data_IF_660887636593
#
_entry.id   IF_660887636593
#
_cell.length_a   1.000
_cell.length_b   1.000
_cell.length_c   1.000
_cell.angle_alpha   90.00
_cell.angle_beta   90.00
_cell.angle_gamma   90.00
#
_symmetry.space_group_name_H-M   'P 1'
#
loop_
_entity.id
_entity.type
_entity.pdbx_description
1 polymer ?
#
# COMPACT_ATOMS: atom_id res chain seq x y z
N UNK A 1 -4.53 7.59 -7.59
CA UNK A 1 -4.08 7.08 -7.25
C UNK A 1 -2.27 8.11 -7.31
N UNK A 2 -1.81 8.03 -6.33
CA UNK A 2 -0.92 8.61 -6.90
C UNK A 2 0.56 7.97 -6.30
N UNK A 3 1.45 7.82 -6.92
CA UNK A 3 2.65 6.82 -6.85
C UNK A 3 3.85 7.36 -7.44
N UNK A 4 4.80 6.98 -6.60
CA UNK A 4 6.89 7.52 -6.71
C UNK A 4 6.44 8.94 -5.69
N UNK A 5 5.67 8.99 -4.62
CA UNK A 5 5.66 9.84 -3.56
C UNK A 5 6.35 9.28 -2.77
N UNK A 6 7.49 10.19 -2.02
CA UNK A 6 8.13 9.97 -0.64
C UNK A 6 7.01 11.45 0.30
N UNK A 7 7.28 12.41 -0.22
CA UNK A 7 6.30 13.64 0.33
C UNK A 7 4.99 13.80 0.54
N UNK A 8 3.94 14.44 0.76
CA UNK A 8 2.73 14.10 0.94
C UNK A 8 2.28 15.70 0.09
N UNK A 9 2.85 17.06 0.87
CA UNK A 9 2.70 18.19 0.57
C UNK A 9 3.45 18.51 -0.62
N UNK A 10 4.70 18.22 -1.09
CA UNK A 10 5.52 18.35 -2.24
C UNK A 10 4.63 17.40 -3.90
N UNK A 11 4.15 18.47 -4.36
CA UNK A 11 3.64 18.22 -5.89
C UNK A 11 5.34 17.37 -6.60
N UNK A 12 6.04 16.88 -5.91
CA UNK A 12 7.25 15.97 -6.65
C UNK A 12 7.10 15.51 -7.71
N UNK A 13 8.22 16.24 -8.58
CA UNK A 13 8.69 16.37 -10.32
C UNK A 13 8.21 14.75 -10.61
N UNK A 14 8.81 13.14 -9.90
CA UNK A 14 8.64 12.49 -10.18
C UNK A 14 7.44 11.90 -9.80
N UNK A 15 6.23 12.01 -9.11
CA UNK A 15 4.91 11.56 -8.71
C UNK A 15 4.14 11.75 -10.25
N UNK A 16 3.98 10.00 -10.08
CA UNK A 16 2.46 10.08 -11.25
C UNK A 16 0.88 10.54 -10.71
N UNK A 17 0.06 10.63 -11.24
CA UNK A 17 -1.36 10.97 -10.76
C UNK A 17 -2.28 9.91 -11.22
N UNK A 18 -3.19 8.92 -11.42
CA UNK A 18 -3.40 8.60 -12.14
C UNK A 18 -5.25 8.40 -11.96
N UNK A 19 -6.18 8.43 -12.39
CA UNK A 19 -7.30 8.32 -11.68
C UNK A 19 -7.80 7.07 -11.69
N UNK A 20 -8.69 6.56 -11.01
CA UNK A 20 -9.54 5.42 -11.03
C UNK A 20 -10.73 5.02 -11.31
N UNK A 21 -10.59 4.17 -12.36
CA UNK A 21 -11.33 4.00 -13.69
C UNK A 21 -12.77 2.62 -12.95
N UNK A 22 -11.94 1.48 -11.89
CA UNK A 22 -12.92 0.92 -11.52
C UNK A 22 -12.77 0.66 -10.04
N UNK A 23 -13.42 0.72 -9.38
CA UNK A 23 -13.13 -0.28 -7.60
C UNK A 23 -13.84 -1.45 -7.62
N UNK A 24 -12.86 -2.47 -7.66
CA UNK A 24 -13.65 -3.75 -7.00
C UNK A 24 -13.38 -4.44 -5.57
N UNK A 25 -14.37 -4.40 -5.46
CA UNK A 25 -14.57 -4.51 -3.63
C UNK A 25 -14.11 -6.03 -3.88
N UNK A 26 -14.22 -7.06 -2.81
CA UNK A 26 -13.92 -8.50 -2.82
C UNK A 26 -15.46 -8.59 -2.51
N UNK A 27 -16.20 -9.86 -3.86
CA UNK A 27 -17.77 -10.16 -3.43
C UNK A 27 -18.22 -10.78 -2.30
N UNK A 28 -17.43 -11.43 -1.02
CA UNK A 28 -17.59 -11.42 -0.11
C UNK A 28 -17.44 -10.36 1.21
N UNK A 29 -17.11 -8.69 1.11
CA UNK A 29 -16.49 -8.10 1.81
C UNK A 29 -17.74 -7.91 2.73
N UNK A 30 -17.21 -7.72 4.15
CA UNK A 30 -18.72 -7.91 5.33
C UNK A 30 -17.96 -6.71 6.02
N UNK A 31 -18.82 -5.68 6.10
CA UNK A 31 -18.48 -4.48 6.79
C UNK A 31 -19.00 -4.42 8.01
N UNK A 32 -19.61 -5.47 8.52
CA UNK A 32 -20.01 -5.65 10.25
C UNK A 32 -18.50 -6.27 10.75
N UNK A 33 -17.77 -7.18 10.29
CA UNK A 33 -17.13 -8.49 10.31
C UNK A 33 -15.95 -7.85 9.99
N UNK A 34 -15.46 -6.90 9.15
CA UNK A 34 -14.51 -6.76 8.23
C UNK A 34 -13.70 -7.95 7.47
N UNK A 35 -14.50 -8.88 7.32
CA UNK A 35 -13.61 -10.28 6.45
C UNK A 35 -13.38 -9.77 5.45
N UNK A 36 -12.59 -10.31 4.84
CA UNK A 36 -12.16 -10.00 3.01
C UNK A 36 -12.28 -8.68 3.06
N UNK A 37 -11.30 -8.23 4.10
CA UNK A 37 -11.41 -6.42 4.00
C UNK A 37 -10.06 -6.19 2.45
N UNK A 38 -10.47 -6.49 1.17
CA UNK A 38 -9.92 -5.63 -0.03
C UNK A 38 -10.33 -5.90 -1.05
N UNK A 39 -9.81 -4.79 -2.19
CA UNK A 39 -10.15 -4.21 -2.91
C UNK A 39 -9.33 -4.15 -4.00
N UNK A 40 -9.47 -4.73 -5.13
CA UNK A 40 -8.79 -3.97 -6.48
C UNK A 40 -8.99 -2.31 -7.24
N UNK A 41 -8.03 -1.78 -7.20
CA UNK A 41 -8.35 -0.85 -8.13
C UNK A 41 -7.89 -0.40 -9.05
N UNK A 42 -8.92 -0.43 -10.37
CA UNK A 42 -8.37 -0.72 -11.69
C UNK A 42 -8.08 1.19 -12.26
N UNK A 43 -7.11 1.26 -12.18
CA UNK A 43 -6.82 2.41 -13.10
C UNK A 43 -7.07 3.04 -14.42
N UNK A 44 -7.43 4.12 -14.96
CA UNK A 44 -7.85 4.93 -16.33
C UNK A 44 -6.32 4.08 -16.80
N UNK A 45 -5.38 4.40 -16.84
CA UNK A 45 -4.27 4.66 -17.44
C UNK A 45 -2.98 3.20 -16.54
N UNK A 46 -2.01 2.86 -17.15
CA UNK A 46 -0.73 2.26 -16.74
C UNK A 46 -0.12 3.42 -16.13
N UNK A 47 0.47 3.01 -14.74
CA UNK A 47 1.89 3.97 -14.94
C UNK A 47 3.20 3.31 -15.47
N UNK A 48 4.12 4.91 -15.59
CA UNK A 48 5.24 4.50 -16.50
C UNK A 48 5.92 3.87 -15.21
N UNK A 49 6.71 2.73 -15.36
CA UNK A 49 7.91 2.30 -14.25
C UNK A 49 9.05 3.30 -14.08
N UNK A 50 9.66 3.47 -13.09
CA UNK A 50 10.58 4.48 -13.05
C UNK A 50 11.80 3.83 -11.82
N UNK A 51 12.22 4.65 -11.56
CA UNK A 51 13.44 4.26 -10.18
C UNK A 51 12.38 4.23 -8.94
N UNK A 52 11.43 5.40 -9.01
CA UNK A 52 10.75 5.66 -7.53
C UNK A 52 8.92 5.03 -7.49
N UNK A 53 8.77 4.12 -8.60
CA UNK A 53 7.40 3.40 -9.45
C UNK A 53 7.50 2.61 -10.34
N UNK A 54 7.25 1.41 -9.00
CA UNK A 54 7.62 -0.43 -9.33
C UNK A 54 6.53 -0.88 -8.42
N UNK A 55 6.11 -1.89 -8.94
CA UNK A 55 5.34 -2.88 -8.46
C UNK A 55 6.03 -3.60 -7.53
N UNK A 56 5.09 -4.20 -6.05
CA UNK A 56 5.08 -5.12 -5.67
C UNK A 56 4.78 -6.34 -5.75
N UNK A 57 5.77 -7.25 -5.53
CA UNK A 57 5.56 -8.56 -5.34
C UNK A 57 4.42 -9.32 -4.85
N UNK A 58 3.46 -10.30 -5.00
CA UNK A 58 1.90 -10.83 -4.74
C UNK A 58 3.09 -11.88 -3.83
N UNK A 59 2.26 -12.69 -2.99
CA UNK A 59 2.85 -14.10 -2.22
C UNK A 59 1.59 -15.25 -2.64
N UNK A 60 2.18 -15.78 -4.15
CA UNK A 60 1.01 -16.43 -5.07
C UNK A 60 0.99 -17.96 -4.74
N UNK A 61 1.67 -18.47 -3.01
CA UNK A 61 1.71 -19.17 -2.52
C UNK A 61 0.59 -19.72 -1.53
N UNK A 62 -0.45 -20.77 -1.51
CA UNK A 62 -1.44 -20.54 0.09
C UNK A 62 -0.53 -20.33 0.83
N UNK A 63 -0.97 -19.70 2.22
CA UNK A 63 -1.06 -18.99 3.54
C UNK A 63 -0.14 -20.57 4.38
N UNK A 64 -1.02 -22.03 4.09
CA UNK A 64 -0.15 -22.73 4.96
C UNK A 64 0.85 -23.67 4.42
N UNK A 65 1.35 -23.33 2.80
CA UNK A 65 2.70 -23.39 2.76
C UNK A 65 3.45 -22.27 3.09
N UNK A 66 3.12 -21.75 3.07
CA UNK A 66 4.31 -20.19 4.01
C UNK A 66 5.13 -20.24 4.89
N UNK A 67 6.17 -21.60 5.25
CA UNK A 67 7.13 -21.23 6.82
C UNK A 67 7.73 -20.04 6.69
N UNK A 68 6.86 -18.92 7.43
CA UNK A 68 7.17 -18.16 7.89
C UNK A 68 7.64 -18.50 9.56
N UNK A 69 9.27 -18.05 9.43
CA UNK A 69 9.93 -18.25 10.91
C UNK A 69 9.61 -17.29 11.64
N UNK A 70 9.80 -18.22 12.98
CA UNK A 70 8.87 -16.23 14.29
C UNK A 70 9.65 -15.85 14.23
N UNK A 71 10.62 -15.43 13.16
CA UNK A 71 11.75 -14.36 13.74
C UNK A 71 12.04 -13.88 12.28
N UNK A 72 10.62 -14.04 11.72
CA UNK A 72 10.84 -12.55 10.50
C UNK A 72 10.19 -11.66 10.37
N UNK A 73 11.51 -10.47 10.12
CA UNK A 73 11.09 -9.22 10.35
C UNK A 73 10.43 -8.86 8.89
N UNK A 74 9.41 -7.61 9.50
CA UNK A 74 9.03 -6.89 8.59
C UNK A 74 8.78 -5.59 8.27
N UNK A 75 8.87 -4.70 7.34
CA UNK A 75 8.82 -3.67 7.23
C UNK A 75 7.52 -2.90 7.17
N UNK A 76 6.58 -2.35 7.67
CA UNK A 76 5.58 -1.68 7.95
C UNK A 76 6.02 -0.06 7.37
N UNK A 77 5.28 -0.10 6.30
CA UNK A 77 5.64 1.67 6.00
C UNK A 77 4.45 2.45 5.44
N UNK A 78 4.65 4.01 5.52
CA UNK A 78 3.05 4.72 5.35
C UNK A 78 3.54 6.07 5.83
N UNK A 79 2.50 7.10 5.37
CA UNK A 79 2.16 8.41 6.45
C UNK A 79 1.35 8.68 6.93
N UNK A 80 0.49 7.16 7.65
CA UNK A 80 -0.21 7.52 8.84
C UNK A 80 0.27 8.23 10.44
N UNK A 81 -0.36 8.49 11.25
CA UNK A 81 0.08 8.41 12.34
C UNK A 81 0.74 7.96 13.43
N UNK A 82 1.95 8.43 14.21
CA UNK A 82 2.70 7.47 14.94
C UNK A 82 2.40 7.43 16.17
N UNK A 83 1.49 8.27 16.70
CA UNK A 83 0.58 8.24 17.70
C UNK A 83 -0.77 8.09 18.32
N UNK A 84 -1.40 7.71 19.11
CA UNK A 84 -2.53 7.59 18.98
C UNK A 84 -3.49 8.88 19.21
N UNK A 85 -4.33 9.31 18.24
CA UNK A 85 -4.69 10.55 17.91
C UNK A 85 -3.79 11.94 17.55
N UNK A 86 -2.53 11.37 16.95
CA UNK A 86 -1.74 11.91 16.17
C UNK A 86 -1.78 12.39 15.04
N UNK A 87 -1.31 13.41 14.49
CA UNK A 87 -1.22 13.66 13.43
C UNK A 87 -0.44 13.05 12.40
N UNK A 88 -0.69 12.80 10.80
CA UNK A 88 -0.28 12.05 9.74
C UNK A 88 0.78 12.78 9.37
N UNK A 89 2.00 11.78 9.06
CA UNK A 89 3.27 12.39 8.30
C UNK A 89 3.13 13.07 6.71
N UNK A 90 3.53 14.03 6.56
CA UNK A 90 4.14 14.56 5.46
C UNK A 90 4.89 13.52 4.76
N UNK A 91 5.78 13.30 5.64
CA UNK A 91 7.18 12.22 4.56
C UNK A 91 6.76 10.76 4.98
N UNK A 92 6.89 9.63 4.12
CA UNK A 92 7.14 8.81 3.93
C UNK A 92 7.52 7.82 5.00
N UNK A 93 7.61 7.02 6.44
CA UNK A 93 8.23 6.82 7.16
C UNK A 93 8.42 5.03 7.11
N UNK A 94 8.96 4.32 8.09
CA UNK A 94 9.33 2.48 8.08
C UNK A 94 9.14 2.39 9.27
N UNK A 95 8.69 1.19 9.50
CA UNK A 95 9.29 0.78 10.81
C UNK A 95 10.68 0.25 10.57
N UNK A 96 11.73 0.41 11.80
CA UNK A 96 13.36 -0.48 11.99
C UNK A 96 12.92 -1.67 11.41
N UNK A 97 14.11 -1.87 10.92
CA UNK A 97 14.38 -3.97 10.71
C UNK A 97 14.44 -4.32 11.71
N UNK A 98 13.54 -5.19 12.65
CA UNK A 98 14.14 -6.09 13.81
C UNK A 98 14.65 -7.25 13.03
#
# INVERSE_FOLDING_TARGET
>A
VRAGAERLDNTAENAQYIRVAEAIAHPRYSFRTVYNDIAILKLANSFKWTTTVKPICLMSKPVNEIQMSENISLIVTGWGATDVGGESSNTLLRTPSL
#
